data_IF_555461281970
#
_entry.id   IF_555461281970
#
_cell.length_a   1.000
_cell.length_b   1.000
_cell.length_c   1.000
_cell.angle_alpha   90.00
_cell.angle_beta   90.00
_cell.angle_gamma   90.00
#
_symmetry.space_group_name_H-M   'P 1'
#
loop_
_entity.id
_entity.type
_entity.pdbx_description
1 polymer ?
#
# COMPACT_ATOMS: atom_id res chain seq x y z
N UNK A 1 9.74 0.93 -22.56
CA UNK A 1 10.74 1.05 -22.46
C UNK A 1 10.61 0.98 -20.84
N UNK A 2 11.63 0.23 -20.04
CA UNK A 2 11.22 -0.08 -18.74
C UNK A 2 11.21 1.45 -17.82
N UNK A 3 10.32 1.44 -16.94
CA UNK A 3 10.12 2.64 -15.98
C UNK A 3 11.23 2.45 -15.10
N UNK A 4 12.30 3.44 -15.38
CA UNK A 4 13.54 3.68 -14.71
C UNK A 4 13.21 4.55 -12.96
N UNK A 5 11.62 4.75 -12.70
CA UNK A 5 11.36 5.31 -11.30
C UNK A 5 12.11 4.47 -10.49
N UNK A 6 12.52 5.15 -9.23
CA UNK A 6 12.56 4.27 -8.06
C UNK A 6 11.55 3.58 -7.24
N UNK A 7 11.42 2.62 -6.59
CA UNK A 7 10.63 1.80 -6.13
C UNK A 7 9.49 3.01 -5.00
N UNK A 8 8.33 2.69 -4.99
CA UNK A 8 7.52 3.59 -3.91
C UNK A 8 7.78 3.21 -2.84
N UNK A 9 7.82 4.66 -2.19
CA UNK A 9 8.35 4.81 -0.56
C UNK A 9 7.14 4.69 0.49
N UNK A 10 6.75 3.93 1.43
CA UNK A 10 6.20 3.42 2.25
C UNK A 10 6.97 3.90 3.34
N UNK A 11 6.83 5.38 4.11
CA UNK A 11 7.76 6.02 4.93
C UNK A 11 6.70 6.86 6.17
N UNK A 12 5.71 7.26 5.84
CA UNK A 12 4.56 7.55 6.18
C UNK A 12 3.99 7.28 7.73
N UNK A 13 4.16 5.79 8.33
CA UNK A 13 3.37 5.31 9.24
C UNK A 13 1.90 5.27 8.80
N UNK A 14 1.45 5.26 7.75
CA UNK A 14 -0.29 5.29 7.29
C UNK A 14 -0.32 5.04 6.08
N UNK A 15 -1.01 3.98 5.53
CA UNK A 15 -1.15 4.18 3.75
C UNK A 15 -2.04 5.41 3.22
N UNK A 16 -2.52 6.37 3.84
CA UNK A 16 -3.32 7.47 3.23
C UNK A 16 -2.12 8.26 3.12
N UNK A 17 -1.12 8.65 4.09
CA UNK A 17 0.06 9.66 3.69
C UNK A 17 0.78 8.80 3.05
N UNK A 18 1.09 7.93 3.32
CA UNK A 18 2.17 7.18 1.44
C UNK A 18 1.65 7.31 0.45
N UNK A 19 0.08 7.08 -0.15
CA UNK A 19 -0.37 7.60 -1.01
C UNK A 19 -0.58 8.91 -1.58
N UNK A 20 -0.14 10.22 -0.26
CA UNK A 20 0.26 11.32 -1.10
C UNK A 20 1.81 11.37 -0.85
N UNK A 21 2.44 10.69 -0.67
CA UNK A 21 4.10 10.39 -0.93
C UNK A 21 4.21 10.14 -2.45
N UNK A 22 2.91 9.84 -2.64
CA UNK A 22 3.45 8.77 -4.40
C UNK A 22 3.86 10.73 -5.37
N UNK A 23 3.24 11.27 -5.05
CA UNK A 23 3.73 12.78 -5.66
C UNK A 23 4.99 13.15 -4.77
N UNK A 24 5.91 12.80 -4.37
CA UNK A 24 7.15 13.61 -3.97
C UNK A 24 8.88 13.57 -4.30
N UNK A 25 9.23 15.27 -4.06
CA UNK A 25 10.42 14.98 -3.78
C UNK A 25 11.57 14.81 -2.62
N UNK A 26 11.79 13.93 -2.21
CA UNK A 26 12.42 13.62 -1.00
C UNK A 26 13.88 13.66 -0.72
N UNK A 27 14.45 14.85 -2.14
CA UNK A 27 15.59 15.49 -1.79
C UNK A 27 15.44 16.84 -2.65
N UNK A 28 15.57 16.75 -4.14
CA UNK A 28 15.49 17.57 -4.90
C UNK A 28 14.93 17.47 -6.38
N UNK A 29 14.74 16.05 -6.49
CA UNK A 29 13.96 15.35 -7.64
C UNK A 29 12.82 15.17 -7.21
N UNK A 30 11.45 15.64 -8.15
CA UNK A 30 9.83 15.31 -7.71
C UNK A 30 9.87 14.01 -8.58
N UNK A 31 9.25 13.25 -7.83
CA UNK A 31 9.29 11.62 -8.44
C UNK A 31 7.50 11.67 -8.32
N UNK A 32 6.94 11.21 -9.68
CA UNK A 32 5.18 11.32 -9.81
C UNK A 32 5.11 9.29 -9.65
N UNK A 33 4.49 8.84 -8.82
CA UNK A 33 4.86 7.47 -9.02
C UNK A 33 3.45 6.77 -10.00
N UNK A 34 2.55 7.98 -10.08
CA UNK A 34 1.10 7.57 -9.80
C UNK A 34 0.98 7.98 -11.71
N UNK A 35 2.06 8.43 -12.62
CA UNK A 35 2.13 8.86 -13.74
C UNK A 35 1.09 7.96 -14.33
N UNK A 36 1.25 6.72 -14.51
CA UNK A 36 0.76 5.82 -15.62
C UNK A 36 -0.33 4.98 -14.82
N UNK A 37 -1.39 4.20 -15.30
CA UNK A 37 -2.29 3.11 -15.51
C UNK A 37 -1.69 1.92 -14.20
N UNK A 38 0.00 1.31 -15.36
CA UNK A 38 0.67 0.47 -14.44
C UNK A 38 1.50 0.90 -13.26
N UNK A 39 1.64 2.52 -13.48
CA UNK A 39 2.10 3.20 -12.14
C UNK A 39 1.29 2.62 -10.96
N UNK A 40 0.18 3.06 -11.06
CA UNK A 40 -1.45 2.82 -10.20
C UNK A 40 -0.85 1.69 -9.93
N UNK A 41 -1.01 0.61 -10.64
CA UNK A 41 -1.20 -0.49 -10.11
C UNK A 41 -0.41 -1.46 -9.73
N UNK A 42 1.13 -1.01 -9.97
CA UNK A 42 2.41 -1.59 -9.07
C UNK A 42 2.23 -0.83 -7.66
N UNK A 43 1.78 0.57 -7.64
CA UNK A 43 1.77 1.22 -6.22
C UNK A 43 0.50 0.53 -5.12
N UNK A 44 -0.42 0.17 -5.76
CA UNK A 44 -1.52 -0.68 -5.14
C UNK A 44 -1.19 -2.01 -5.03
N UNK A 45 -0.50 -2.40 -5.22
CA UNK A 45 -0.39 -4.19 -5.31
C UNK A 45 1.09 -4.01 -4.12
N UNK A 46 1.93 -3.10 -4.29
CA UNK A 46 3.16 -2.78 -3.74
C UNK A 46 2.95 -2.33 -1.85
N UNK A 47 1.30 -1.83 -1.71
CA UNK A 47 0.85 -0.94 -0.90
C UNK A 47 -0.27 -2.47 0.06
N UNK A 48 -0.08 -3.49 -0.94
CA UNK A 48 -1.61 -4.62 -0.51
C UNK A 48 -2.84 -3.64 0.14
N UNK A 49 -3.15 -3.11 -0.86
CA UNK A 49 -4.79 -2.06 -1.41
C UNK A 49 -5.78 -3.49 -2.41
N UNK A 50 -4.79 -3.97 -3.26
CA UNK A 50 -5.39 -4.99 -4.07
C UNK A 50 -4.79 -5.86 -4.52
N UNK A 51 -5.30 -6.94 -4.23
CA UNK A 51 -4.93 -8.48 -4.51
C UNK A 51 -4.39 -8.60 -5.41
N UNK A 52 -3.53 -9.32 -6.46
CA UNK A 52 -2.68 -9.60 -8.15
C UNK A 52 -3.64 -10.41 -8.82
N UNK A 53 -4.66 -11.01 -8.26
CA UNK A 53 -5.87 -11.83 -9.21
C UNK A 53 -6.89 -10.91 -9.37
N UNK A 54 -6.80 -9.83 -8.47
CA UNK A 54 -8.17 -8.95 -8.67
C UNK A 54 -7.89 -8.18 -9.97
N UNK A 55 -6.31 -7.23 -10.39
CA UNK A 55 -5.47 -6.73 -11.29
C UNK A 55 -5.80 -7.56 -12.32
N UNK A 56 -5.52 -8.46 -12.36
CA UNK A 56 -5.41 -9.79 -13.22
C UNK A 56 -6.68 -9.86 -13.91
N UNK A 57 -7.60 -9.97 -13.49
CA UNK A 57 -9.00 -9.71 -13.50
C UNK A 57 -9.68 -8.49 -14.07
N UNK A 58 -9.52 -7.99 -13.52
CA UNK A 58 -9.46 -5.91 -14.50
C UNK A 58 -8.78 -6.33 -15.60
N UNK A 59 -7.80 -6.90 -15.76
CA UNK A 59 -7.02 -6.35 -17.43
C UNK A 59 -7.60 -7.16 -18.33
N UNK A 60 -8.17 -8.47 -18.19
CA UNK A 60 -8.37 -9.39 -18.71
C UNK A 60 -9.71 -8.91 -18.96
N UNK A 61 -10.67 -7.68 -18.20
CA UNK A 61 -11.78 -7.04 -19.12
C UNK A 61 -11.61 -5.69 -19.32
N UNK A 62 -10.40 -4.92 -18.77
CA UNK A 62 -10.27 -3.58 -19.34
C UNK A 62 -10.35 -2.84 -20.71
N UNK A 63 -10.30 -2.00 -21.28
CA UNK A 63 -10.26 -1.46 -22.37
C UNK A 63 -8.73 -0.21 -22.13
N UNK A 64 -8.21 -0.33 -23.49
CA UNK A 64 -6.89 0.54 -23.40
C UNK A 64 -7.11 1.99 -22.96
N UNK A 65 -6.35 2.62 -22.10
CA UNK A 65 -6.34 3.82 -21.27
C UNK A 65 -6.88 3.83 -20.12
N UNK A 66 -8.19 2.63 -19.87
CA UNK A 66 -8.83 2.80 -18.49
C UNK A 66 -8.28 2.91 -17.28
N UNK A 67 -7.13 2.56 -16.89
CA UNK A 67 -6.27 2.43 -15.89
C UNK A 67 -5.31 3.72 -16.01
N UNK A 68 -5.21 3.98 -16.79
CA UNK A 68 -4.47 5.58 -17.13
C UNK A 68 -5.65 6.85 -16.51
N UNK A 69 -6.75 6.65 -17.02
CA UNK A 69 -8.11 7.28 -16.58
C UNK A 69 -8.10 7.08 -14.99
N UNK A 70 -7.94 6.25 -14.48
CA UNK A 70 -7.87 5.68 -13.12
C UNK A 70 -7.12 6.47 -12.24
N UNK A 71 -5.61 6.33 -12.86
CA UNK A 71 -4.45 6.99 -12.06
C UNK A 71 -4.46 8.52 -12.43
N UNK A 72 -5.13 9.17 -13.20
CA UNK A 72 -5.69 10.93 -13.04
C UNK A 72 -6.72 10.84 -12.43
N UNK A 73 -7.78 10.27 -11.96
CA UNK A 73 -8.62 10.21 -10.97
C UNK A 73 -7.79 10.34 -9.40
N UNK A 74 -6.96 9.26 -9.46
CA UNK A 74 -6.38 8.79 -8.29
C UNK A 74 -5.53 10.19 -7.76
N UNK A 75 -4.55 10.74 -8.91
CA UNK A 75 -3.88 12.17 -8.66
C UNK A 75 -4.86 13.59 -8.47
N UNK A 76 -6.18 13.37 -8.95
CA UNK A 76 -7.03 14.89 -8.68
C UNK A 76 -7.56 14.10 -6.78
N UNK A 77 -7.51 13.31 -6.75
CA UNK A 77 -7.98 12.75 -5.23
C UNK A 77 -6.43 13.23 -4.55
N UNK A 78 -5.83 13.01 -4.97
CA UNK A 78 -4.06 13.42 -3.87
C UNK A 78 -4.05 14.64 -3.76
N UNK A 79 -4.04 15.62 -4.76
CA UNK A 79 -3.81 16.81 -4.66
C UNK A 79 -4.68 17.42 -4.09
N UNK A 80 -6.36 17.49 -3.91
CA UNK A 80 -7.27 17.94 -2.93
C UNK A 80 -6.96 17.20 -1.81
N UNK A 81 -6.25 15.85 -1.58
CA UNK A 81 -6.25 15.81 0.17
C UNK A 81 -5.06 16.24 0.50
N UNK A 82 -4.35 16.26 -0.27
CA UNK A 82 -3.21 17.13 -0.24
C UNK A 82 -3.23 18.49 0.72
N UNK A 83 -4.06 19.38 -0.12
CA UNK A 83 -4.33 20.51 0.35
C UNK A 83 -5.23 20.32 1.93
N UNK A 84 -6.18 19.40 2.32
CA UNK A 84 -7.03 18.95 3.43
C UNK A 84 -5.95 19.02 4.20
N UNK A 85 -4.63 17.61 4.53
CA UNK A 85 -3.91 17.23 5.19
C UNK A 85 -2.89 19.08 5.58
N UNK A 86 -2.19 19.15 4.06
CA UNK A 86 -1.67 20.68 5.01
C UNK A 86 -2.68 21.76 5.61
N UNK A 87 -3.51 22.03 5.02
CA UNK A 87 -4.36 22.91 6.24
C UNK A 87 -4.62 22.70 7.65
N UNK A 88 -4.47 21.09 7.92
CA UNK A 88 -4.84 20.40 9.25
C UNK A 88 -3.64 20.03 10.21
N UNK A 89 -2.38 19.63 9.46
CA UNK A 89 -1.55 19.20 10.18
C UNK A 89 -1.31 19.72 11.23
N UNK A 90 -0.36 19.02 12.20
CA UNK A 90 -0.73 19.76 13.48
C UNK A 90 -1.28 20.56 13.77
N UNK A 91 -3.21 20.18 14.27
CA UNK A 91 -4.21 19.92 14.58
C UNK A 91 -4.89 19.18 14.62
N UNK A 92 -5.52 19.04 16.09
CA UNK A 92 -7.04 18.48 16.31
C UNK A 92 -7.76 18.68 15.14
N UNK A 93 -8.15 17.47 14.56
CA UNK A 93 -9.68 17.51 13.84
C UNK A 93 -10.84 17.98 14.35
N UNK A 94 -11.62 18.87 13.97
CA UNK A 94 -12.93 19.36 14.91
C UNK A 94 -14.11 18.73 14.02
N UNK A 95 -15.21 18.52 14.31
CA UNK A 95 -16.30 18.08 13.67
C UNK A 95 -16.46 18.83 12.45
N UNK A 96 -16.47 20.43 12.46
CA UNK A 96 -16.90 21.29 11.21
C UNK A 96 -15.84 21.08 10.20
N UNK A 97 -14.89 20.15 10.18
CA UNK A 97 -14.57 19.62 8.64
C UNK A 97 -14.99 18.70 8.07
N UNK A 98 -16.27 17.98 8.64
CA UNK A 98 -16.74 16.77 8.06
C UNK A 98 -17.03 17.33 6.58
N UNK A 99 -17.90 19.02 6.45
CA UNK A 99 -18.27 19.60 4.87
C UNK A 99 -17.29 19.40 4.08
N UNK A 100 -15.98 19.55 4.62
CA UNK A 100 -14.46 19.95 3.39
C UNK A 100 -14.11 17.88 3.01
N UNK A 101 -14.82 17.37 4.18
CA UNK A 101 -14.65 15.76 3.62
C UNK A 101 -15.73 14.64 2.70
N UNK A 102 -16.51 15.70 2.00
CA UNK A 102 -17.64 15.05 1.23
C UNK A 102 -16.98 15.00 -0.50
N UNK A 103 -15.87 15.52 -0.96
CA UNK A 103 -15.10 15.10 -1.96
C UNK A 103 -15.06 13.63 -1.44
N UNK A 104 -14.55 12.68 -0.67
CA UNK A 104 -13.66 11.63 -0.66
C UNK A 104 -14.85 10.84 -0.04
N UNK A 105 -16.18 11.06 0.62
CA UNK A 105 -16.97 10.76 0.93
C UNK A 105 -18.23 9.95 -0.52
N UNK A 106 -18.19 10.97 -1.30
CA UNK A 106 -18.37 10.69 -2.66
C UNK A 106 -18.26 9.45 -3.54
N UNK A 107 -16.67 9.07 -3.13
CA UNK A 107 -16.22 8.04 -3.97
C UNK A 107 -16.30 6.83 -2.57
N UNK A 108 -16.35 7.54 -1.69
CA UNK A 108 -16.66 5.76 -0.55
C UNK A 108 -17.96 5.55 -0.90
N UNK A 109 -19.09 6.24 -1.13
CA UNK A 109 -20.35 5.75 -0.99
C UNK A 109 -20.80 4.76 -2.36
N UNK A 110 -19.49 4.64 -3.21
CA UNK A 110 -19.88 3.86 -4.04
C UNK A 110 -18.94 2.27 -3.94
N UNK A 111 -18.47 2.25 -2.87
CA UNK A 111 -17.91 1.24 -2.26
C UNK A 111 -19.00 0.00 -2.55
N UNK A 112 -18.75 -1.27 -2.90
CA UNK A 112 -19.49 -2.61 -2.72
C UNK A 112 -18.97 -3.52 -1.71
N UNK A 113 -18.63 -3.20 -0.56
CA UNK A 113 -18.15 -4.07 0.33
C UNK A 113 -18.97 -5.42 0.43
N UNK A 114 -18.64 -6.78 0.89
CA UNK A 114 -19.72 -7.71 1.06
C UNK A 114 -18.95 -8.56 2.05
N UNK A 115 -19.31 -9.49 2.60
CA UNK A 115 -18.96 -10.79 3.24
C UNK A 115 -18.61 -11.83 2.74
N UNK A 116 -17.69 -12.57 3.06
CA UNK A 116 -17.44 -14.20 3.01
C UNK A 116 -17.14 -14.84 3.83
N UNK A 117 -17.32 -15.83 3.81
CA UNK A 117 -16.82 -17.47 5.05
C UNK A 117 -15.89 -17.93 3.87
N UNK A 118 -14.47 -18.53 4.72
CA UNK A 118 -13.56 -18.41 4.20
C UNK A 118 -12.86 -19.67 4.76
N UNK A 119 -11.74 -20.49 4.34
CA UNK A 119 -11.01 -21.28 4.79
C UNK A 119 -10.23 -20.47 5.40
N UNK A 120 -9.74 -20.82 6.58
CA UNK A 120 -8.61 -20.21 8.06
C UNK A 120 -7.37 -20.68 7.74
N UNK A 121 -6.71 -19.93 6.75
CA UNK A 121 -5.19 -20.33 6.65
C UNK A 121 -4.53 -20.97 8.03
N UNK A 122 -4.44 -21.79 8.27
CA UNK A 122 -3.51 -22.62 9.28
C UNK A 122 -1.99 -22.29 9.45
N UNK A 123 -1.69 -21.31 9.26
CA UNK A 123 -0.10 -20.87 9.87
C UNK A 123 -0.05 -21.72 11.27
N UNK A 124 0.77 -22.77 10.38
CA UNK A 124 1.73 -23.73 11.34
C UNK A 124 2.75 -23.09 12.07
N UNK A 125 2.24 -22.08 13.23
CA UNK A 125 3.24 -22.09 13.97
C UNK A 125 4.21 -23.12 14.70
N UNK A 126 5.02 -23.11 14.56
CA UNK A 126 5.34 -24.39 15.50
C UNK A 126 5.42 -24.48 17.12
N UNK A 127 4.55 -24.88 17.74
CA UNK A 127 4.18 -25.17 19.37
C UNK A 127 5.58 -24.99 20.00
N UNK A 128 5.92 -23.15 20.40
CA UNK A 128 6.27 -22.93 21.51
C UNK A 128 6.00 -23.01 22.94
N UNK A 129 6.62 -23.77 23.65
CA UNK A 129 6.68 -24.84 24.46
C UNK A 129 6.50 -23.40 25.81
N UNK A 130 4.87 -23.99 25.89
CA UNK A 130 4.78 -22.37 27.67
C UNK A 130 3.24 -21.83 27.22
N UNK A 131 2.60 -21.82 26.00
CA UNK A 131 1.61 -20.59 26.19
C UNK A 131 0.19 -21.77 25.94
N UNK A 132 -0.72 -21.92 26.83
CA UNK A 132 -1.73 -22.74 26.65
C UNK A 132 -3.01 -21.99 25.53
N UNK A 133 -2.33 -22.72 24.19
CA UNK A 133 -2.65 -21.82 22.78
C UNK A 133 -3.90 -22.56 22.31
N UNK A 134 -5.29 -22.51 23.16
CA UNK A 134 -6.42 -23.25 22.38
C UNK A 134 -6.55 -22.83 20.83
N UNK A 135 -5.99 -23.76 20.44
CA UNK A 135 -6.17 -23.75 18.70
C UNK A 135 -7.42 -22.93 18.30
N UNK A 136 -7.76 -22.66 17.61
CA UNK A 136 -8.95 -21.75 17.18
C UNK A 136 -9.78 -22.72 16.94
N UNK A 137 -11.21 -22.66 17.04
CA UNK A 137 -12.24 -23.86 17.48
C UNK A 137 -12.57 -24.11 16.30
N UNK A 138 -12.49 -23.28 14.94
CA UNK A 138 -13.20 -23.55 13.66
C UNK A 138 -12.02 -23.07 12.79
N UNK A 139 -11.86 -23.96 11.65
CA UNK A 139 -11.22 -23.96 10.42
C UNK A 139 -11.50 -22.95 9.46
N UNK A 140 -12.23 -22.24 9.73
CA UNK A 140 -13.10 -21.08 8.59
C UNK A 140 -12.93 -19.48 9.53
N UNK A 141 -13.13 -18.61 8.58
CA UNK A 141 -12.87 -17.28 9.01
C UNK A 141 -13.83 -15.91 8.16
N UNK A 142 -14.16 -14.91 8.67
CA UNK A 142 -14.97 -14.24 8.13
C UNK A 142 -13.95 -13.04 6.89
N UNK A 143 -14.25 -13.08 5.75
CA UNK A 143 -13.74 -12.53 5.18
C UNK A 143 -14.15 -11.38 4.49
N UNK A 144 -13.82 -10.10 4.45
CA UNK A 144 -14.09 -8.86 3.82
C UNK A 144 -13.85 -8.69 2.33
N UNK A 145 -14.66 -8.51 1.64
CA UNK A 145 -14.40 -8.86 0.01
C UNK A 145 -15.31 -7.70 -0.52
N UNK A 146 -14.80 -7.12 -2.36
CA UNK A 146 -15.04 -5.96 -2.57
C UNK A 146 -15.94 -6.30 -3.96
N UNK A 147 -16.45 -5.91 -4.38
CA UNK A 147 -16.94 -6.29 -6.25
C UNK A 147 -16.08 -5.06 -7.21
N UNK A 148 -15.45 -5.83 -7.79
CA UNK A 148 -14.81 -5.15 -8.59
C UNK A 148 -15.03 -5.14 -10.25
N UNK A 149 -16.38 -4.62 -10.40
CA UNK A 149 -17.12 -4.17 -11.44
C UNK A 149 -16.31 -3.94 -12.75
N UNK A 150 -15.35 -2.53 -12.78
CA UNK A 150 -14.76 -2.04 -13.31
C UNK A 150 -13.48 -1.15 -12.95
N UNK A 151 -12.44 -0.71 -13.41
CA UNK A 151 -11.26 -0.45 -12.93
C UNK A 151 -11.25 0.96 -12.32
N UNK A 152 -12.08 1.99 -11.94
CA UNK A 152 -12.72 2.82 -11.45
C UNK A 152 -12.99 2.22 -9.69
N UNK A 153 -13.32 1.05 -9.27
CA UNK A 153 -12.67 0.00 -8.41
C UNK A 153 -11.67 0.34 -7.50
N UNK A 154 -10.17 -0.01 -8.12
CA UNK A 154 -9.45 0.67 -7.98
C UNK A 154 -9.52 2.10 -6.90
N UNK A 155 -10.16 2.83 -7.14
CA UNK A 155 -9.92 4.23 -6.31
C UNK A 155 -10.54 3.83 -4.71
N UNK A 156 -11.40 2.57 -4.43
CA UNK A 156 -12.02 2.44 -3.25
C UNK A 156 -10.94 2.44 -2.32
N UNK A 157 -10.01 1.59 -2.30
CA UNK A 157 -9.00 1.34 -0.87
C UNK A 157 -8.59 2.15 -0.70
N UNK A 158 -8.42 3.42 -2.39
CA UNK A 158 -7.15 4.41 -1.56
C UNK A 158 -7.81 5.71 -0.94
N UNK A 159 -8.61 5.36 -1.32
CA UNK A 159 -10.42 6.33 -0.55
C UNK A 159 -10.32 5.92 1.05
N UNK A 160 -10.56 4.64 1.09
CA UNK A 160 -10.60 4.08 2.51
C UNK A 160 -9.72 4.04 3.36
N UNK A 161 -8.30 3.77 2.54
CA UNK A 161 -6.73 4.33 3.41
C UNK A 161 -6.68 5.70 3.77
N UNK A 162 -7.57 6.73 3.00
CA UNK A 162 -7.12 8.27 3.09
C UNK A 162 -8.27 8.49 4.37
N UNK A 163 -9.44 7.88 4.30
CA UNK A 163 -10.58 8.14 5.52
C UNK A 163 -10.01 6.78 6.51
N UNK A 164 -9.44 6.36 6.82
CA UNK A 164 -8.19 5.68 7.81
C UNK A 164 -7.57 6.58 8.23
N UNK A 165 -6.69 7.50 7.45
CA UNK A 165 -5.90 8.45 8.00
C UNK A 165 -7.24 9.39 9.01
N UNK A 166 -7.77 10.12 8.83
CA UNK A 166 -8.43 11.11 8.99
C UNK A 166 -9.56 10.59 10.42
N UNK A 167 -9.86 8.79 10.31
CA UNK A 167 -10.29 9.28 11.63
C UNK A 167 -9.86 8.22 12.40
N UNK A 168 -8.33 7.60 12.33
CA UNK A 168 -7.90 6.34 13.35
C UNK A 168 -6.49 7.70 13.58
N UNK A 169 -5.98 8.91 13.14
CA UNK A 169 -5.03 9.26 13.38
C UNK A 169 -4.92 10.68 14.22
N UNK A 170 -4.76 11.15 14.83
CA UNK A 170 -4.49 12.44 15.19
C UNK A 170 -3.69 13.37 14.72
N UNK A 171 -3.97 14.27 13.80
CA UNK A 171 -3.89 15.06 13.12
C UNK A 171 -2.44 16.19 13.92
N UNK A 172 -2.92 16.18 15.19
CA UNK A 172 -1.50 16.82 15.66
C UNK A 172 -0.02 15.98 15.42
N UNK A 173 -0.29 15.12 15.48
CA UNK A 173 0.98 14.39 15.25
C UNK A 173 1.56 14.24 13.45
N UNK A 174 0.57 14.44 12.55
CA UNK A 174 0.82 14.99 11.25
C UNK A 174 1.61 15.36 10.99
N UNK A 175 3.27 15.73 10.24
CA UNK A 175 4.51 16.41 10.48
C UNK A 175 4.43 16.27 8.60
N UNK A 176 5.26 17.28 7.94
CA UNK A 176 6.27 17.47 7.04
C UNK A 176 7.32 17.51 7.15
N UNK A 177 8.19 16.84 6.13
CA UNK A 177 9.79 17.20 6.32
C UNK A 177 10.09 18.29 6.48
N UNK A 178 11.57 18.29 6.86
CA UNK A 178 12.05 19.59 7.10
C UNK A 178 12.77 20.04 6.24
N UNK A 179 13.20 19.27 5.32
CA UNK A 179 14.20 19.54 4.33
C UNK A 179 13.12 20.74 3.50
N UNK A 180 13.91 21.94 2.37
CA UNK A 180 13.06 22.77 1.82
C UNK A 180 12.56 22.69 0.85
N UNK A 181 12.97 21.26 0.53
CA UNK A 181 12.09 20.87 -0.91
C UNK A 181 11.46 19.93 -0.74
N UNK A 182 11.78 19.20 0.56
CA UNK A 182 10.92 17.64 0.78
C UNK A 182 9.36 17.79 1.24
N UNK A 183 8.47 17.50 0.28
CA UNK A 183 7.25 17.41 0.03
C UNK A 183 6.71 16.25 0.99
N UNK A 184 7.51 15.29 1.73
CA UNK A 184 7.06 14.50 2.54
C UNK A 184 6.19 14.80 3.57
N UNK A 185 5.48 13.39 3.76
CA UNK A 185 4.75 13.75 5.25
C UNK A 185 4.54 12.21 5.96
N UNK A 186 4.42 12.40 7.15
CA UNK A 186 4.79 11.21 8.09
C UNK A 186 3.63 11.31 9.25
N UNK A 187 3.26 10.73 10.26
CA UNK A 187 3.05 10.33 11.21
C UNK A 187 3.62 9.87 12.24
N UNK A 188 3.78 10.85 13.06
CA UNK A 188 5.16 10.56 14.43
C UNK A 188 4.24 10.20 15.90
N UNK A 189 4.44 8.37 15.52
CA UNK A 189 3.97 7.93 16.61
C UNK A 189 5.22 7.08 17.70
N UNK A 190 5.93 7.92 17.44
CA UNK A 190 7.52 7.76 18.58
C UNK A 190 6.57 8.45 20.15
N UNK A 191 7.28 7.58 20.96
CA UNK A 191 6.58 8.31 22.50
C UNK A 191 7.19 9.68 22.78
N UNK A 192 8.60 9.97 22.22
CA UNK A 192 8.74 11.52 22.52
C UNK A 192 7.82 12.51 21.64
N UNK A 193 7.29 11.73 20.51
CA UNK A 193 7.19 12.71 19.56
C UNK A 193 8.18 13.80 18.88
N UNK A 194 9.12 12.85 18.38
CA UNK A 194 10.56 13.76 18.07
C UNK A 194 10.55 13.18 16.48
N UNK A 195 10.09 12.57 16.03
CA UNK A 195 10.34 11.92 14.71
C UNK A 195 10.63 13.07 13.41
N UNK A 196 12.25 12.89 13.09
CA UNK A 196 12.24 14.24 11.87
C UNK A 196 12.55 13.13 10.47
N UNK A 197 12.04 13.76 9.30
CA UNK A 197 12.90 13.36 8.89
C UNK A 197 13.30 14.29 7.55
N UNK A 198 14.40 13.97 6.48
CA UNK A 198 15.09 12.66 6.63
C UNK A 198 15.80 12.63 8.08
N UNK A 199 16.07 11.34 8.29
CA UNK A 199 17.02 11.17 9.66
C UNK A 199 17.98 12.21 9.01
N UNK A 200 18.79 12.19 10.40
CA UNK A 200 19.91 13.19 10.71
C UNK A 200 20.99 11.91 10.45
N UNK A 201 22.12 11.91 9.24
CA UNK A 201 23.57 10.92 9.24
C UNK A 201 23.74 9.86 10.30
N UNK A 202 23.91 8.86 10.04
CA UNK A 202 24.60 7.68 11.46
C UNK A 202 23.48 7.58 12.34
N UNK A 203 21.91 8.04 12.36
CA UNK A 203 20.39 7.47 13.01
C UNK A 203 19.85 6.61 11.94
N UNK A 204 19.54 5.48 12.80
CA UNK A 204 18.19 4.21 11.74
C UNK A 204 17.15 4.86 12.33
N UNK A 205 16.45 5.66 11.16
CA UNK A 205 14.79 5.95 11.36
C UNK A 205 14.29 4.60 11.76
N UNK A 206 13.36 5.16 13.34
CA UNK A 206 12.30 3.80 13.57
C UNK A 206 11.18 3.75 12.34
N UNK A 207 11.54 2.99 11.68
CA UNK A 207 10.74 2.71 10.75
C UNK A 207 9.61 1.14 10.93
N UNK A 208 8.53 1.48 11.69
CA UNK A 208 7.68 0.51 12.30
C UNK A 208 7.42 -0.24 10.78
N UNK A 209 8.19 -0.50 9.75
CA UNK A 209 7.02 -1.81 8.93
C UNK A 209 5.81 -1.87 9.64
N UNK A 210 4.68 -1.50 8.98
CA UNK A 210 3.48 -1.88 9.44
C UNK A 210 2.79 -3.42 9.04
N UNK A 211 3.81 -4.47 10.11
CA UNK A 211 3.32 -6.03 9.64
C UNK A 211 1.58 -5.67 9.76
N UNK A 212 0.99 -5.10 8.92
CA UNK A 212 -0.36 -5.63 8.83
C UNK A 212 -0.88 -6.94 9.61
N UNK A 213 -2.09 -7.11 10.18
CA UNK A 213 -2.50 -8.71 10.72
C UNK A 213 -3.13 -8.32 9.59
N UNK A 214 -2.27 -9.45 8.57
CA UNK A 214 -2.80 -10.05 7.03
C UNK A 214 -3.98 -10.50 7.63
N UNK A 215 -5.41 -10.61 7.58
CA UNK A 215 -6.27 -11.21 6.98
C UNK A 215 -5.16 -12.11 5.99
N UNK A 216 -4.98 -12.83 5.70
CA UNK A 216 -3.75 -13.27 4.73
C UNK A 216 -4.58 -13.43 4.00
N UNK A 217 -4.72 -12.98 2.53
CA UNK A 217 -5.18 -14.25 1.50
C UNK A 217 -3.72 -14.61 0.55
N UNK A 218 -3.38 -15.65 0.38
CA UNK A 218 -2.62 -15.99 -0.58
C UNK A 218 -3.30 -16.54 -1.96
N UNK A 219 -3.02 -16.77 -2.65
CA UNK A 219 -3.67 -17.51 -3.51
C UNK A 219 -3.50 -19.27 -3.37
N UNK A 220 -4.31 -19.95 -2.98
CA UNK A 220 -3.37 -21.51 -3.28
C UNK A 220 -3.17 -22.10 -4.22
N UNK A 221 -2.05 -22.80 -4.62
CA UNK A 221 -1.10 -23.40 -5.13
C UNK A 221 -2.52 -24.95 -5.77
N UNK A 222 -2.73 -24.30 -7.11
CA UNK A 222 -3.27 -25.30 -8.00
C UNK A 222 -2.45 -26.39 -8.21
N UNK A 223 -2.57 -27.43 -7.78
CA UNK A 223 -1.49 -28.40 -8.50
C UNK A 223 -2.29 -29.04 -9.92
N UNK A 224 -1.45 -28.49 -10.90
CA UNK A 224 -1.63 -29.11 -12.09
C UNK A 224 -1.15 -30.60 -12.25
N UNK A 225 -2.21 -31.14 -12.32
CA UNK A 225 -1.70 -33.19 -12.40
C UNK A 225 -1.28 -32.69 -13.83
N UNK A 226 0.69 -33.30 -13.93
CA UNK A 226 1.64 -33.22 -14.50
C UNK A 226 1.28 -34.57 -15.81
N UNK A 227 0.47 -35.14 -16.40
CA UNK A 227 0.20 -35.92 -17.50
C UNK A 227 1.93 -36.30 -18.08
N UNK A 228 2.83 -37.05 -18.00
CA UNK A 228 3.92 -37.48 -18.37
C UNK A 228 4.05 -37.97 -19.88
N UNK A 229 4.38 -36.30 -20.40
CA UNK A 229 5.41 -36.58 -21.56
C UNK A 229 6.97 -35.79 -22.04
N UNK A 230 8.03 -37.28 -21.77
CA UNK A 230 8.92 -37.06 -21.84
C UNK A 230 9.55 -36.16 -23.19
N UNK A 231 9.99 -34.96 -23.23
CA UNK A 231 11.20 -35.01 -23.77
C UNK A 231 12.25 -34.14 -23.48
N UNK A 232 13.83 -34.69 -24.34
CA UNK A 232 15.22 -34.36 -24.10
C UNK A 232 15.44 -33.25 -23.17
N UNK A 233 16.38 -33.04 -22.53
CA UNK A 233 16.92 -32.24 -22.37
C UNK A 233 18.08 -31.62 -22.68
N UNK A 234 18.61 -30.52 -23.61
CA UNK A 234 19.53 -30.15 -23.68
C UNK A 234 20.35 -29.36 -22.44
N UNK A 235 21.55 -29.41 -21.81
CA UNK A 235 22.06 -29.60 -20.91
C UNK A 235 22.62 -27.64 -21.43
N UNK A 236 22.35 -27.04 -19.97
CA UNK A 236 22.99 -25.34 -20.35
C UNK A 236 22.76 -24.79 -18.83
N UNK A 237 23.63 -24.88 -18.11
CA UNK A 237 23.30 -24.04 -17.10
C UNK A 237 23.50 -22.63 -16.68
N UNK A 238 22.24 -21.84 -16.42
CA UNK A 238 22.28 -20.66 -15.76
C UNK A 238 20.95 -20.71 -13.98
N UNK A 239 21.60 -20.84 -13.41
CA UNK A 239 21.22 -20.73 -12.05
C UNK A 239 20.16 -19.18 -12.27
N UNK A 240 19.08 -19.51 -11.58
CA UNK A 240 18.21 -18.33 -11.31
C UNK A 240 18.67 -17.85 -9.82
N UNK A 241 19.66 -16.94 -10.01
CA UNK A 241 19.78 -16.41 -8.64
C UNK A 241 18.70 -15.26 -8.08
N UNK A 242 18.11 -15.58 -6.61
CA UNK A 242 17.49 -14.72 -6.35
C UNK A 242 18.10 -13.70 -5.10
N UNK A 243 17.90 -12.33 -6.16
CA UNK A 243 18.75 -11.24 -5.90
C UNK A 243 18.21 -10.96 -4.15
N UNK A 244 18.56 -11.12 -3.50
CA UNK A 244 18.50 -10.13 -1.66
C UNK A 244 18.86 -8.86 -2.12
N UNK A 245 18.19 -7.87 -2.43
CA UNK A 245 18.56 -6.30 -2.57
C UNK A 245 18.65 -5.63 -1.55
N UNK A 246 19.58 -5.42 -0.78
CA UNK A 246 19.96 -4.90 0.59
C UNK A 246 19.40 -3.44 0.50
N UNK A 247 18.32 -2.99 0.83
CA UNK A 247 17.88 -1.58 0.72
C UNK A 247 18.67 -0.28 1.70
N UNK A 248 20.21 -0.79 1.89
CA UNK A 248 20.87 -0.04 2.33
C UNK A 248 22.19 0.76 1.79
N UNK A 249 22.05 0.17 0.15
CA UNK A 249 22.94 0.65 -0.90
C UNK A 249 22.93 1.96 -1.47
N UNK A 250 21.35 2.79 -1.91
CA UNK A 250 21.26 3.86 -2.23
C UNK A 250 22.10 5.18 -1.53
N UNK A 251 22.34 5.13 -0.38
CA UNK A 251 23.27 5.90 0.67
C UNK A 251 23.81 6.47 0.85
N UNK A 252 24.87 5.49 0.18
CA UNK A 252 26.93 5.36 0.81
C UNK A 252 27.80 6.37 -0.58
N UNK A 253 26.63 7.14 -1.21
CA UNK A 253 27.32 7.56 -2.26
C UNK A 253 26.13 8.82 -2.60
N UNK A 254 26.66 10.27 -2.57
CA UNK A 254 26.21 10.89 -2.59
C UNK A 254 26.03 11.94 -0.97
#
# INVERSE_FOLDING_TARGET
>A
MADQRPAPIFVADSVGLDFLNTLATPLDIEVEWLGSGEGLILWLLQADLVPPEVVADLRRRAVAGEFDAVAAQARKLREWFRGFVKAYKGKPLKPRVLQELEPLNRVLIRDEEFGRIVARETVRKRPTKGDGDQAPVSGLAWSRQRRWRSPDALLLPIAQAMAQLVYEEDFQYVKACEGHRCTLMFVDRTRGRARRWPPKPGRRPSLRLRRRRATAWRPGGHSASTSSVAIQRPSGDQGVTYIAFPCARYWKSL
#
